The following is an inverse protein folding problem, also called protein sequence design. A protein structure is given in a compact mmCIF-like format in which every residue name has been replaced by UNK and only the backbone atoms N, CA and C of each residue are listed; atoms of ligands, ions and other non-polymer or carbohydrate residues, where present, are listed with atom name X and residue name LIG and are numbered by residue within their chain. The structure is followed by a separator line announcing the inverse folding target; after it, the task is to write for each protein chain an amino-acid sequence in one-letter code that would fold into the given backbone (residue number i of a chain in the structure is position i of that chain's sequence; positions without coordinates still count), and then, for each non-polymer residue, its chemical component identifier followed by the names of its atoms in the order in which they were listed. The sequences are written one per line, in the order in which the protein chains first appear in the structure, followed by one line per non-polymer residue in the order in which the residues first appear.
data_IF_769011590034
#
_entry.id   IF_769011590034
#
_cell.length_a   1.000
_cell.length_b   1.000
_cell.length_c   1.000
_cell.angle_alpha   90.00
_cell.angle_beta   90.00
_cell.angle_gamma   90.00
#
_symmetry.space_group_name_H-M   'P 1'
#
loop_
_entity.id
_entity.type
_entity.pdbx_description
1 polymer ?
#
# COMPACT_ATOMS: atom_id res chain seq x y z
N UNK A 1 6.75 -2.29 -34.03
CA UNK A 1 5.27 -2.00 -33.62
C UNK A 1 5.05 -1.73 -32.70
N UNK A 2 4.49 -3.20 -32.21
CA UNK A 2 3.94 -3.68 -30.48
C UNK A 2 3.99 -2.76 -29.32
N UNK A 3 5.42 -2.78 -29.33
CA UNK A 3 5.72 -2.45 -27.73
C UNK A 3 5.19 -0.73 -27.83
N UNK A 4 5.11 -0.24 -28.53
CA UNK A 4 4.97 1.32 -28.56
C UNK A 4 3.39 1.63 -28.68
N UNK A 5 2.70 0.85 -29.26
CA UNK A 5 1.24 0.58 -28.92
C UNK A 5 0.87 0.39 -27.15
N UNK A 6 1.66 -0.40 -26.78
CA UNK A 6 1.14 -1.20 -25.20
C UNK A 6 1.59 -0.04 -24.52
N UNK A 7 2.64 0.71 -24.97
CA UNK A 7 2.93 1.84 -23.60
C UNK A 7 1.56 2.83 -24.30
N UNK A 8 1.18 3.05 -25.14
CA UNK A 8 0.47 3.97 -25.06
C UNK A 8 -0.94 3.86 -24.92
N UNK A 9 -1.41 2.34 -25.03
CA UNK A 9 -2.51 1.69 -24.21
C UNK A 9 -2.50 1.79 -23.00
N UNK A 10 -1.21 1.94 -22.35
CA UNK A 10 -1.44 1.80 -20.54
C UNK A 10 -1.55 3.37 -20.05
N UNK A 11 -1.00 4.04 -20.84
CA UNK A 11 -1.06 5.30 -20.45
C UNK A 11 -2.18 6.00 -21.14
N UNK A 12 -3.01 5.91 -21.53
CA UNK A 12 -4.60 5.80 -21.86
C UNK A 12 -5.53 5.37 -20.70
N UNK A 13 -5.23 4.31 -20.34
CA UNK A 13 -5.50 3.45 -19.02
C UNK A 13 -5.53 3.99 -17.97
N UNK A 14 -4.04 4.78 -17.82
CA UNK A 14 -3.80 5.50 -16.07
C UNK A 14 -4.39 6.51 -16.01
N UNK A 15 -4.48 7.17 -17.50
CA UNK A 15 -5.03 8.42 -18.17
C UNK A 15 -6.74 8.63 -17.32
N UNK A 16 -7.48 8.02 -17.89
CA UNK A 16 -9.20 7.72 -17.60
C UNK A 16 -9.49 7.20 -16.22
N UNK A 17 -8.32 6.33 -15.89
CA UNK A 17 -7.86 6.43 -14.40
C UNK A 17 -7.95 7.47 -12.94
N UNK A 18 -7.78 8.27 -13.71
CA UNK A 18 -6.89 9.72 -12.97
C UNK A 18 -6.00 9.33 -12.34
N UNK A 19 -4.94 7.90 -12.53
CA UNK A 19 -3.70 7.58 -11.94
C UNK A 19 -2.13 8.13 -12.18
N UNK A 20 -1.45 8.48 -11.93
CA UNK A 20 0.06 9.29 -12.10
C UNK A 20 0.00 8.66 -13.54
N UNK A 21 0.77 9.54 -14.75
CA UNK A 21 1.39 8.59 -15.96
C UNK A 21 2.58 9.75 -16.28
N UNK A 22 3.27 8.99 -17.10
CA UNK A 22 4.57 9.73 -17.66
C UNK A 22 3.97 10.21 -19.07
N UNK A 23 3.90 12.00 -18.58
CA UNK A 23 3.09 13.10 -20.00
C UNK A 23 4.00 12.90 -20.74
N UNK A 24 5.13 12.80 -20.82
CA UNK A 24 6.35 12.66 -22.34
C UNK A 24 5.82 11.37 -23.14
N UNK A 25 4.85 10.22 -22.43
CA UNK A 25 4.18 8.95 -23.44
C UNK A 25 3.00 9.41 -23.45
N UNK A 26 2.33 11.02 -23.61
CA UNK A 26 1.06 10.89 -23.47
C UNK A 26 0.65 11.39 -25.27
N UNK A 27 -0.19 10.57 -25.94
CA UNK A 27 -0.27 10.79 -27.12
C UNK A 27 -2.15 11.16 -27.41
N UNK A 28 -1.83 12.56 -27.99
CA UNK A 28 -3.36 13.19 -27.81
C UNK A 28 -3.90 12.45 -29.63
N UNK A 29 -3.16 11.79 -30.34
CA UNK A 29 -4.15 11.67 -30.99
C UNK A 29 -4.95 10.73 -31.03
N UNK A 30 -6.04 10.18 -31.90
CA UNK A 30 -7.06 9.66 -31.61
C UNK A 30 -7.25 8.31 -32.13
N UNK A 31 -5.93 7.38 -32.57
CA UNK A 31 -5.72 6.30 -33.06
C UNK A 31 -6.93 5.59 -31.79
N UNK A 32 -6.63 5.71 -30.88
CA UNK A 32 -7.36 4.81 -29.82
C UNK A 32 -8.85 5.50 -28.93
N UNK A 33 -9.49 5.85 -30.20
CA UNK A 33 -10.47 6.81 -29.49
C UNK A 33 -11.37 5.56 -28.99
N UNK A 34 -11.60 4.41 -29.68
CA UNK A 34 -12.19 3.22 -29.14
C UNK A 34 -12.05 2.62 -27.86
N UNK A 35 -10.61 2.54 -27.38
CA UNK A 35 -10.36 2.28 -26.45
C UNK A 35 -10.41 3.08 -25.20
N UNK A 36 -10.00 4.24 -25.45
CA UNK A 36 -10.18 5.10 -24.23
C UNK A 36 -11.64 5.21 -24.01
N UNK A 37 -12.89 4.84 -25.11
CA UNK A 37 -14.25 4.99 -24.20
C UNK A 37 -14.00 3.54 -22.88
N UNK A 38 -13.59 2.44 -23.88
CA UNK A 38 -13.67 1.20 -22.92
C UNK A 38 -13.50 1.47 -22.06
N UNK A 39 -12.38 2.48 -21.80
CA UNK A 39 -11.65 2.60 -20.79
C UNK A 39 -12.48 3.46 -19.55
N UNK A 40 -13.14 4.41 -20.19
CA UNK A 40 -14.15 5.39 -19.53
C UNK A 40 -15.15 4.63 -19.08
N UNK A 41 -15.61 3.53 -19.50
CA UNK A 41 -16.97 2.77 -19.47
C UNK A 41 -16.63 2.26 -17.92
N UNK A 42 -15.50 0.87 -17.83
CA UNK A 42 -14.72 0.33 -16.81
C UNK A 42 -14.70 0.76 -15.67
N UNK A 43 -14.04 2.67 -15.96
CA UNK A 43 -13.88 3.37 -14.95
C UNK A 43 -15.78 3.95 -14.24
N UNK A 44 -16.56 4.07 -14.98
CA UNK A 44 -17.47 4.18 -14.85
C UNK A 44 -18.47 2.95 -14.11
N UNK A 45 -18.29 1.72 -14.13
CA UNK A 45 -18.53 0.55 -13.46
C UNK A 45 -17.76 0.74 -12.34
N UNK A 46 -16.71 0.83 -12.32
CA UNK A 46 -15.75 0.72 -10.83
C UNK A 46 -16.47 2.12 -9.73
N UNK A 47 -16.76 2.63 -10.18
CA UNK A 47 -17.49 3.95 -9.51
C UNK A 47 -19.11 3.78 -9.05
N UNK A 48 -19.35 2.57 -9.62
CA UNK A 48 -20.71 2.09 -9.16
C UNK A 48 -20.82 0.92 -8.57
N UNK A 49 -20.01 -0.09 -8.55
CA UNK A 49 -19.59 -1.28 -7.91
C UNK A 49 -19.83 -0.41 -6.27
N UNK A 50 -20.53 -0.85 -5.65
CA UNK A 50 -20.17 -0.30 -4.09
C UNK A 50 -20.35 -1.24 -3.37
N UNK A 51 -19.75 -1.58 -1.81
CA UNK A 51 -19.30 -2.50 -1.15
C UNK A 51 -19.01 -1.63 0.23
N UNK A 52 -20.22 -1.41 1.28
CA UNK A 52 -20.73 -0.40 2.15
C UNK A 52 -20.39 0.71 1.82
N UNK A 53 -20.11 1.77 2.17
CA UNK A 53 -19.40 3.39 1.90
C UNK A 53 -18.14 3.65 0.92
N UNK A 54 -17.72 1.85 0.17
CA UNK A 54 -16.43 2.20 -0.58
C UNK A 54 -17.45 1.76 -2.00
N UNK A 55 -16.33 2.38 -3.09
CA UNK A 55 -16.45 1.83 -4.19
C UNK A 55 -15.55 1.11 -4.86
N UNK A 56 -15.42 0.25 -5.22
CA UNK A 56 -14.26 -0.57 -6.67
C UNK A 56 -12.90 0.65 -6.38
N UNK A 57 -13.92 1.66 -7.24
CA UNK A 57 -12.92 2.74 -7.70
C UNK A 57 -11.60 3.49 -6.74
N UNK A 58 -12.44 3.13 -5.29
CA UNK A 58 -11.41 3.04 -3.87
C UNK A 58 -10.07 2.79 -3.52
N UNK A 59 -10.06 1.90 -4.56
CA UNK A 59 -8.57 1.21 -4.84
C UNK A 59 -7.59 2.20 -5.33
N UNK A 60 -7.83 2.79 -6.34
CA UNK A 60 -7.22 3.82 -7.30
C UNK A 60 -7.26 4.82 -6.39
N UNK A 61 -8.39 5.58 -5.92
CA UNK A 61 -7.95 6.80 -5.32
C UNK A 61 -7.71 7.34 -4.01
N UNK A 62 -7.44 5.99 -3.79
CA UNK A 62 -6.97 5.99 -2.04
C UNK A 62 -8.03 6.48 -1.18
N UNK A 63 -9.09 5.77 -1.48
CA UNK A 63 -10.19 6.10 -0.11
C UNK A 63 -9.44 5.84 1.16
N UNK A 64 -9.93 6.19 2.67
CA UNK A 64 -9.36 5.43 3.65
C UNK A 64 -10.28 4.76 3.59
N UNK A 65 -9.43 3.15 4.35
CA UNK A 65 -10.31 2.35 4.89
C UNK A 65 -10.41 1.03 4.06
N UNK A 66 -10.71 1.23 2.69
CA UNK A 66 -11.14 -0.08 2.10
C UNK A 66 -10.14 -1.18 2.21
N UNK A 67 -9.11 -1.08 2.46
CA UNK A 67 -8.14 -2.52 2.87
C UNK A 67 -9.07 -3.32 3.80
N UNK A 68 -9.80 -2.69 4.84
CA UNK A 68 -10.63 -3.68 5.88
C UNK A 68 -12.18 -4.03 5.47
N UNK A 69 -12.67 -3.81 4.49
CA UNK A 69 -13.38 -4.34 3.40
C UNK A 69 -13.40 -5.67 2.76
N UNK A 70 -13.92 -6.75 3.98
CA UNK A 70 -13.41 -8.17 2.95
C UNK A 70 -14.39 -8.12 1.47
N UNK A 71 -15.28 -7.62 1.46
CA UNK A 71 -16.30 -7.62 0.34
C UNK A 71 -15.16 -7.44 -0.65
N UNK A 72 -14.12 -6.07 -0.20
CA UNK A 72 -13.77 -5.71 -1.79
C UNK A 72 -12.63 -6.49 -2.09
N UNK A 73 -11.73 -7.46 -1.17
CA UNK A 73 -11.32 -8.20 -1.48
C UNK A 73 -11.64 -9.40 -2.34
N UNK A 74 -12.94 -10.01 -2.01
CA UNK A 74 -13.57 -10.91 -2.08
C UNK A 74 -13.70 -10.20 -3.80
N UNK A 75 -14.01 -9.60 -4.23
CA UNK A 75 -14.59 -9.01 -5.33
C UNK A 75 -13.61 -8.92 -6.44
N UNK A 76 -12.45 -8.50 -5.67
CA UNK A 76 -11.08 -8.07 -6.69
C UNK A 76 -10.22 -9.69 -6.91
N UNK A 77 -10.46 -10.36 -5.86
CA UNK A 77 -9.88 -11.90 -6.11
C UNK A 77 -10.74 -12.71 -7.44
N UNK A 78 -12.32 -12.52 -7.17
CA UNK A 78 -12.91 -13.04 -7.91
C UNK A 78 -12.54 -13.07 -9.42
N UNK A 79 -12.63 -14.16 -10.51
CA UNK A 79 -12.85 -14.28 -11.61
C UNK A 79 -13.80 -13.79 -12.48
N UNK A 80 -15.00 -13.92 -11.45
CA UNK A 80 -16.03 -12.48 -12.51
C UNK A 80 -15.19 -10.78 -12.96
N UNK A 81 -14.40 -10.63 -12.12
CA UNK A 81 -14.07 -8.96 -12.23
C UNK A 81 -13.62 -9.16 -13.45
N UNK A 82 -12.79 -9.96 -14.04
CA UNK A 82 -12.18 -10.19 -15.35
C UNK A 82 -12.77 -9.82 -16.76
N UNK A 83 -14.04 -10.39 -16.25
CA UNK A 83 -15.52 -10.49 -17.27
C UNK A 83 -15.67 -9.00 -17.08
N UNK A 84 -16.11 -8.43 -15.71
CA UNK A 84 -16.51 -7.33 -15.54
C UNK A 84 -15.84 -5.85 -16.50
N UNK A 85 -14.32 -6.26 -16.03
CA UNK A 85 -13.80 -5.10 -15.81
C UNK A 85 -12.21 -5.64 -16.64
N UNK A 86 -12.13 -6.20 -18.11
CA UNK A 86 -11.40 -6.87 -18.62
C UNK A 86 -9.75 -5.52 -19.07
N UNK A 87 -10.14 -4.82 -18.23
CA UNK A 87 -9.03 -3.60 -18.86
C UNK A 87 -8.37 -3.16 -17.54
N UNK A 88 -9.13 -2.94 -16.42
CA UNK A 88 -8.56 -3.12 -15.27
C UNK A 88 -8.41 -4.03 -14.27
N UNK A 89 -8.84 -4.96 -14.30
CA UNK A 89 -8.76 -5.99 -13.37
C UNK A 89 -7.43 -6.56 -12.65
N UNK A 90 -6.52 -6.32 -13.51
CA UNK A 90 -5.38 -6.87 -13.25
C UNK A 90 -4.56 -6.03 -12.95
N UNK A 91 -5.09 -4.58 -13.26
CA UNK A 91 -4.50 -3.27 -12.29
C UNK A 91 -5.04 -3.00 -11.12
N UNK A 92 -6.03 -3.00 -10.94
CA UNK A 92 -6.79 -3.73 -9.38
C UNK A 92 -6.48 -4.26 -8.65
N UNK A 93 -6.76 -6.15 -8.99
CA UNK A 93 -5.68 -6.59 -7.88
C UNK A 93 -4.02 -6.30 -7.74
N UNK A 94 -3.36 -5.89 -8.94
CA UNK A 94 -2.12 -5.53 -8.20
C UNK A 94 -1.85 -4.41 -7.46
N UNK A 95 -2.92 -3.46 -7.48
CA UNK A 95 -2.83 -1.96 -6.65
C UNK A 95 -3.06 -2.49 -5.27
N UNK A 96 -4.13 -3.41 -5.06
CA UNK A 96 -5.33 -3.53 -3.74
C UNK A 96 -4.03 -4.77 -3.07
N UNK A 97 -3.47 -5.96 -3.66
CA UNK A 97 -2.26 -6.70 -3.33
C UNK A 97 -0.87 -5.59 -2.91
N UNK A 98 -0.61 -4.35 -3.43
CA UNK A 98 0.45 -3.69 -3.27
C UNK A 98 0.01 -3.03 -1.60
N UNK A 99 -1.25 -2.56 -1.82
CA UNK A 99 -1.79 -1.89 -0.77
C UNK A 99 -1.72 -2.70 0.72
N UNK A 100 -2.28 -3.67 0.74
CA UNK A 100 -2.52 -4.40 1.63
C UNK A 100 -0.89 -5.14 1.98
N UNK A 101 0.06 -4.98 1.27
CA UNK A 101 1.20 -5.53 1.67
C UNK A 101 1.86 -4.40 2.41
N UNK A 102 1.98 -2.92 1.84
CA UNK A 102 2.24 -2.03 2.30
C UNK A 102 1.74 -1.67 3.75
N UNK A 103 0.38 -1.96 3.94
CA UNK A 103 -0.46 -1.60 5.23
C UNK A 103 0.00 -2.50 6.25
N UNK A 104 0.38 -3.87 6.11
CA UNK A 104 1.13 -4.73 7.01
C UNK A 104 2.39 -4.22 7.29
N UNK A 105 2.93 -3.66 6.58
CA UNK A 105 4.52 -3.63 6.80
C UNK A 105 4.72 -1.91 7.54
N UNK A 106 3.38 -0.85 7.22
CA UNK A 106 3.19 0.02 8.62
C UNK A 106 2.68 -0.45 10.03
N UNK A 107 2.43 -1.63 9.64
CA UNK A 107 1.91 -1.97 11.32
C UNK A 107 2.82 -2.70 12.36
N UNK A 108 3.73 -3.15 11.24
CA UNK A 108 4.78 -3.99 11.68
C UNK A 108 6.06 -2.55 11.73
N UNK A 109 6.15 -1.91 11.36
CA UNK A 109 6.63 -0.54 11.37
C UNK A 109 6.55 0.69 12.74
N UNK A 110 5.31 0.77 12.64
CA UNK A 110 4.38 1.36 13.89
C UNK A 110 4.79 0.47 15.44
N UNK A 111 4.74 -0.61 15.60
CA UNK A 111 4.52 -1.12 16.69
C UNK A 111 6.21 -0.89 17.08
N UNK A 112 6.93 -1.45 16.06
CA UNK A 112 8.64 -0.93 15.81
C UNK A 112 8.87 0.33 16.65
N UNK A 113 8.42 1.51 16.20
CA UNK A 113 8.78 2.76 16.30
C UNK A 113 8.22 3.03 17.99
N UNK A 114 7.25 2.19 18.03
CA UNK A 114 6.89 2.78 19.82
C UNK A 114 7.71 2.09 20.29
N UNK A 115 7.82 1.06 19.96
CA UNK A 115 8.96 0.26 21.29
C UNK A 115 10.47 1.10 21.40
N UNK A 116 10.56 1.43 20.27
CA UNK A 116 11.86 2.27 20.57
C UNK A 116 11.90 3.63 20.90
N UNK A 117 10.80 4.71 21.05
CA UNK A 117 10.66 5.48 21.35
C UNK A 117 10.51 5.46 23.51
N UNK A 118 9.79 4.33 23.45
CA UNK A 118 9.33 3.80 24.68
C UNK A 118 10.73 3.34 25.64
N UNK A 119 11.73 3.05 24.95
CA UNK A 119 12.81 2.63 25.52
C UNK A 119 14.49 3.61 25.68
N UNK A 120 14.06 4.48 24.82
CA UNK A 120 15.13 5.57 24.88
C UNK A 120 14.60 6.80 25.91
N UNK A 121 15.75 6.89 27.57
CA UNK A 121 15.62 7.46 28.50
C UNK A 121 15.05 9.14 27.73
N UNK A 122 15.38 9.94 26.48
CA UNK A 122 15.41 10.79 26.24
C UNK A 122 13.91 11.17 25.66
N UNK A 123 12.99 9.99 25.03
CA UNK A 123 11.90 10.00 24.34
C UNK A 123 10.62 9.34 25.11
N UNK A 124 10.92 8.80 26.67
CA UNK A 124 10.35 8.03 27.34
C UNK A 124 8.55 8.79 27.82
N UNK A 125 8.89 9.78 27.94
CA UNK A 125 8.14 10.71 28.23
C UNK A 125 7.13 11.49 27.38
N UNK A 126 7.14 11.14 25.58
CA UNK A 126 6.68 11.20 24.65
C UNK A 126 5.82 10.73 24.70
N UNK A 127 4.81 10.45 24.56
CA UNK A 127 3.44 9.17 24.32
C UNK A 127 3.00 10.04 23.06
N UNK A 128 3.25 9.55 22.09
CA UNK A 128 2.96 9.63 20.82
C UNK A 128 1.47 8.62 20.43
N UNK A 129 0.43 9.22 20.09
CA UNK A 129 -0.31 8.20 19.42
C UNK A 129 -0.29 7.40 18.64
N UNK A 130 -1.13 6.29 18.55
CA UNK A 130 -0.53 5.44 17.65
C UNK A 130 -1.12 6.00 16.11
N UNK A 131 -1.81 6.25 15.68
CA UNK A 131 -2.29 6.78 14.44
C UNK A 131 -1.39 7.99 13.86
N UNK A 132 -0.82 8.90 14.86
CA UNK A 132 0.32 9.97 14.72
C UNK A 132 1.51 9.29 14.22
N UNK A 133 2.35 8.27 14.66
CA UNK A 133 3.28 7.19 14.65
C UNK A 133 2.71 6.49 12.89
N UNK A 134 2.03 6.19 12.95
CA UNK A 134 1.78 5.64 11.42
C UNK A 134 1.35 6.65 10.32
N UNK A 135 1.15 7.85 10.74
CA UNK A 135 0.75 9.16 9.89
C UNK A 135 2.34 9.17 9.18
N UNK A 136 3.52 9.42 10.24
CA UNK A 136 4.70 9.92 9.90
C UNK A 136 5.30 8.65 9.16
N UNK A 137 5.13 7.61 9.53
CA UNK A 137 5.39 6.31 8.83
C UNK A 137 5.15 5.87 7.26
N UNK A 138 3.99 6.53 7.27
CA UNK A 138 3.65 6.63 6.21
C UNK A 138 4.07 7.41 4.54
N UNK A 139 5.04 8.00 5.13
CA UNK A 139 5.56 9.31 4.64
C UNK A 139 7.19 8.26 4.01
N UNK A 140 7.88 7.40 4.08
CA UNK A 140 8.71 6.16 4.22
C UNK A 140 8.44 5.47 3.22
N UNK A 141 9.39 4.87 2.42
CA UNK A 141 9.62 3.90 1.90
C UNK A 141 9.79 2.80 2.40
N UNK A 142 9.38 1.58 1.74
CA UNK A 142 9.28 0.21 1.66
C UNK A 142 10.31 -0.40 3.15
N UNK A 143 12.02 0.03 2.01
CA UNK A 143 12.94 -0.82 2.66
C UNK A 143 13.29 0.13 3.76
N UNK A 144 13.07 1.72 3.97
CA UNK A 144 13.32 2.26 5.38
C UNK A 144 12.50 1.63 6.50
N UNK A 145 11.13 1.58 6.19
CA UNK A 145 10.38 0.64 7.46
C UNK A 145 10.65 -0.59 7.31
N UNK A 146 11.58 -1.35 6.58
CA UNK A 146 11.77 -2.74 6.99
C UNK A 146 13.23 -2.69 7.59
N UNK A 147 14.21 -1.63 7.34
CA UNK A 147 15.12 -1.17 8.26
C UNK A 147 14.78 -0.90 9.68
N UNK A 148 13.60 0.17 9.95
CA UNK A 148 13.46 -0.15 11.43
C UNK A 148 12.61 -1.28 12.03
N UNK A 149 11.96 -2.23 11.45
CA UNK A 149 11.62 -3.20 11.68
C UNK A 149 13.28 -3.81 12.49
N UNK A 150 13.73 -3.64 11.59
CA UNK A 150 14.89 -5.06 11.61
C UNK A 150 15.92 -4.37 12.65
N UNK A 151 15.99 -2.64 13.14
CA UNK A 151 16.86 -1.90 13.79
C UNK A 151 15.95 -3.22 15.20
N UNK A 152 14.98 -2.94 15.93
CA UNK A 152 14.41 -3.41 16.97
C UNK A 152 14.61 -5.23 17.32
N UNK A 153 14.70 -5.98 16.32
CA UNK A 153 14.68 -7.17 16.23
C UNK A 153 16.72 -7.29 16.62
N UNK A 154 17.21 -5.96 16.07
CA UNK A 154 19.09 -6.65 16.60
C UNK A 154 19.22 -5.97 17.97
N UNK A 155 18.35 -5.03 18.41
CA UNK A 155 18.89 -4.53 20.16
C UNK A 155 18.13 -5.58 20.76
N UNK A 156 17.64 -6.64 20.38
CA UNK A 156 17.15 -7.68 21.47
C UNK A 156 18.39 -9.24 21.69
N UNK A 157 19.28 -8.86 21.19
CA UNK A 157 20.71 -9.43 21.16
C UNK A 157 21.49 -8.81 21.97
N UNK A 158 21.54 -9.04 23.74
CA UNK A 158 22.34 -8.98 24.47
C UNK A 158 21.79 -10.16 25.57
N UNK A 159 22.87 -11.47 25.48
CA UNK A 159 22.32 -12.11 26.90
C UNK A 159 23.65 -11.82 27.70
N UNK A 160 23.56 -10.97 28.69
CA UNK A 160 24.58 -10.96 29.79
C UNK A 160 24.63 -12.74 30.20
N UNK A 161 25.92 -12.90 30.15
CA UNK A 161 26.33 -14.12 30.52
C UNK A 161 26.30 -13.93 32.04
N UNK A 162 25.00 -14.85 33.26
CA UNK A 162 24.55 -15.73 34.54
C UNK A 162 25.94 -16.15 34.53
N UNK A 163 27.16 -15.48 34.93
CA UNK A 163 28.46 -16.18 35.55
C UNK A 163 28.62 -15.30 36.74
N UNK A 164 29.17 -15.60 38.28
CA UNK A 164 30.01 -14.99 38.98
C UNK A 164 29.13 -13.68 39.99
N UNK A 165 28.45 -14.42 41.08
CA UNK A 165 28.17 -14.08 42.19
C UNK A 165 27.41 -14.86 43.18
N UNK A 166 28.17 -15.77 43.29
CA UNK A 166 28.24 -17.00 44.53
C UNK A 166 29.85 -16.30 45.29
N UNK A 167 29.77 -16.02 46.87
CA UNK A 167 30.83 -15.34 47.43
C UNK A 167 31.05 -13.55 47.31
N UNK A 168 30.17 -12.94 48.36
CA UNK A 168 30.50 -12.25 49.50
C UNK A 168 29.71 -12.09 50.38
N UNK A 169 30.07 -11.47 51.53
CA UNK A 169 29.20 -11.88 53.02
C UNK A 169 29.07 -13.45 53.24
N UNK A 170 29.35 -13.71 53.56
CA UNK A 170 29.66 -13.65 55.46
C UNK A 170 28.33 -13.62 56.37
#
# INVERSE_FOLDING_TARGET
ACTRNVVKQHTIKLKCARLPFIKRLDDESDEFSSYKMECLEEVQKMKTIKFSDHTLYCVFSGCSWYLIVEEIEEAITSPEIKFTLPIYASLLEATFVKAKKRQALLDLAQNSMIFLLQNNEATKKVMMPFEIVQMILSFTDDDALTNLINSTKTSNIKPQPFENMVNKLI
#
